data_IF_949191590044
#
_entry.id   IF_949191590044
#
_cell.length_a   1.000
_cell.length_b   1.000
_cell.length_c   1.000
_cell.angle_alpha   90.00
_cell.angle_beta   90.00
_cell.angle_gamma   90.00
#
_symmetry.space_group_name_H-M   'P 1'
#
loop_
_entity.id
_entity.type
_entity.pdbx_description
1 polymer ?
#
# COMPACT_ATOMS: atom_id res chain seq x y z
N UNK A 1 -15.39 -2.10 8.85
CA UNK A 1 -16.03 -1.00 8.71
C UNK A 1 -17.50 -0.70 8.42
N UNK A 2 -18.58 -0.67 8.88
CA UNK A 2 -20.28 -0.73 7.95
C UNK A 2 -20.56 -0.19 6.90
N UNK A 3 -20.55 -0.32 5.65
CA UNK A 3 -21.43 1.07 4.60
C UNK A 3 -22.76 0.41 4.55
N UNK A 4 -23.27 1.69 4.56
CA UNK A 4 -24.42 1.96 4.04
C UNK A 4 -24.58 2.86 3.31
N UNK A 5 -24.80 2.37 1.97
CA UNK A 5 -24.45 2.80 0.27
C UNK A 5 -25.40 3.48 -0.17
N UNK A 6 -25.88 4.81 0.54
CA UNK A 6 -26.63 5.90 0.08
C UNK A 6 -26.26 6.65 -1.44
N UNK A 7 -24.86 6.58 -1.08
CA UNK A 7 -24.70 7.64 -2.87
C UNK A 7 -23.65 6.94 -3.78
N UNK A 8 -23.48 7.58 -4.72
CA UNK A 8 -22.74 6.83 -5.64
C UNK A 8 -21.59 8.03 -5.86
N UNK A 9 -20.30 7.21 -6.07
CA UNK A 9 -18.96 8.10 -6.43
C UNK A 9 -18.83 7.87 -7.50
N UNK A 10 -18.49 8.22 -8.68
CA UNK A 10 -17.90 8.22 -9.90
C UNK A 10 -16.72 8.81 -9.63
N UNK A 11 -15.69 8.19 -9.67
CA UNK A 11 -14.29 8.35 -9.88
C UNK A 11 -13.29 7.90 -11.29
N UNK A 12 -12.23 8.40 -11.09
CA UNK A 12 -11.01 8.21 -12.08
C UNK A 12 -9.91 8.80 -11.66
N UNK A 13 -8.87 7.85 -12.01
CA UNK A 13 -7.37 7.81 -11.63
C UNK A 13 -6.75 8.49 -13.35
N UNK A 14 -5.66 9.17 -12.98
CA UNK A 14 -5.14 9.70 -13.95
C UNK A 14 -3.84 10.25 -13.53
N UNK A 15 -3.01 10.17 -14.42
CA UNK A 15 -1.69 11.55 -14.74
C UNK A 15 -1.93 12.76 -13.75
N UNK A 16 -1.07 12.91 -12.58
CA UNK A 16 -0.99 14.25 -12.02
C UNK A 16 -1.12 15.34 -13.11
N UNK A 17 -2.10 16.05 -13.03
CA UNK A 17 -2.29 17.57 -14.42
C UNK A 17 -1.14 18.57 -14.09
N UNK A 18 -0.21 18.68 -12.73
CA UNK A 18 1.04 19.24 -12.43
C UNK A 18 2.00 18.81 -13.49
N UNK A 19 2.87 19.45 -13.89
CA UNK A 19 4.17 18.94 -15.51
C UNK A 19 5.24 18.43 -14.55
N UNK A 20 5.23 18.92 -13.32
CA UNK A 20 6.33 18.70 -12.58
C UNK A 20 5.96 17.35 -11.98
N UNK A 21 4.88 16.68 -11.78
CA UNK A 21 4.51 15.37 -11.09
C UNK A 21 4.00 14.37 -11.98
N UNK A 22 3.86 14.67 -13.41
CA UNK A 22 3.05 14.13 -14.39
C UNK A 22 3.83 12.60 -14.80
N UNK A 23 5.06 12.69 -14.47
CA UNK A 23 6.08 11.08 -14.85
C UNK A 23 5.54 10.30 -13.28
N UNK A 24 5.06 11.10 -12.03
CA UNK A 24 5.44 10.17 -10.77
C UNK A 24 3.89 9.55 -10.19
N UNK A 25 3.48 11.14 -10.40
CA UNK A 25 2.21 10.55 -9.60
C UNK A 25 1.05 10.69 -9.99
N UNK A 26 0.17 10.43 -9.48
CA UNK A 26 -1.07 9.76 -9.85
C UNK A 26 -2.59 10.53 -9.03
N UNK A 27 -2.90 11.01 -9.80
CA UNK A 27 -4.51 12.09 -9.37
C UNK A 27 -5.78 11.03 -9.76
N UNK A 28 -6.50 10.91 -8.24
CA UNK A 28 -7.77 10.36 -7.73
C UNK A 28 -8.57 11.61 -7.79
N UNK A 29 -9.29 11.47 -9.17
CA UNK A 29 -10.43 12.58 -9.08
C UNK A 29 -11.68 11.98 -9.04
N UNK A 30 -12.40 12.71 -8.12
CA UNK A 30 -14.20 11.84 -8.16
C UNK A 30 -14.97 13.05 -7.56
N UNK A 31 -16.39 12.32 -8.15
CA UNK A 31 -17.87 13.60 -7.91
C UNK A 31 -19.01 12.63 -6.83
N UNK A 32 -19.53 13.27 -6.08
CA UNK A 32 -20.19 12.10 -5.44
C UNK A 32 -21.67 12.83 -5.90
N UNK A 33 -22.75 11.49 -6.12
CA UNK A 33 -24.05 11.64 -6.83
C UNK A 33 -25.05 11.58 -5.14
N UNK A 34 -25.26 12.37 -5.28
CA UNK A 34 -26.14 12.82 -3.91
C UNK A 34 -27.94 12.66 -4.28
N UNK A 35 -28.60 12.06 -5.02
CA UNK A 35 -29.29 13.12 -6.33
C UNK A 35 -30.70 11.90 -4.99
N UNK A 36 -30.20 10.70 -4.40
CA UNK A 36 -31.53 10.09 -3.34
C UNK A 36 -31.01 10.43 -2.30
N UNK A 37 -29.87 11.35 -2.12
CA UNK A 37 -29.49 11.54 -0.54
C UNK A 37 -28.97 12.52 0.11
N UNK A 38 -30.25 13.81 0.69
CA UNK A 38 -29.99 14.84 0.99
C UNK A 38 -28.86 14.80 1.89
N UNK A 39 -27.82 15.76 1.20
CA UNK A 39 -26.74 16.31 2.19
C UNK A 39 -26.87 17.33 2.81
N UNK A 40 -26.90 17.71 4.19
CA UNK A 40 -26.91 19.46 4.30
C UNK A 40 -25.68 19.74 4.77
N UNK A 41 -25.10 20.79 4.07
CA UNK A 41 -24.05 21.64 4.23
C UNK A 41 -22.66 20.85 4.30
N UNK A 42 -22.40 20.60 2.86
CA UNK A 42 -21.27 19.45 2.54
C UNK A 42 -20.18 19.40 2.73
N UNK A 43 -19.74 20.92 2.78
CA UNK A 43 -18.66 21.38 3.58
C UNK A 43 -17.91 21.19 4.89
N UNK A 44 -18.93 20.90 5.56
CA UNK A 44 -18.76 20.66 6.87
C UNK A 44 -19.21 18.99 7.70
N UNK A 45 -20.28 18.85 6.88
CA UNK A 45 -20.88 17.65 7.16
C UNK A 45 -20.32 16.28 6.26
N UNK A 46 -19.38 16.17 5.57
CA UNK A 46 -18.79 15.32 4.59
C UNK A 46 -17.10 15.49 5.31
N UNK A 47 -16.87 14.15 5.40
CA UNK A 47 -15.29 13.73 5.91
C UNK A 47 -15.21 12.59 4.83
N UNK A 48 -14.23 12.99 3.74
CA UNK A 48 -13.29 12.00 2.89
C UNK A 48 -12.32 11.76 3.47
N UNK A 49 -11.60 9.73 3.30
CA UNK A 49 -10.85 9.25 3.34
C UNK A 49 -10.22 8.68 1.72
N UNK A 50 -8.82 9.04 0.89
CA UNK A 50 -8.64 8.43 -0.23
C UNK A 50 -6.91 7.63 0.55
N UNK A 51 -7.83 6.13 0.17
CA UNK A 51 -6.37 5.53 0.70
C UNK A 51 -5.56 4.79 -0.65
N UNK A 52 -4.41 4.73 -0.63
CA UNK A 52 -3.57 4.43 -1.76
C UNK A 52 -3.06 2.22 -1.00
N UNK A 53 -3.67 1.80 -2.63
CA UNK A 53 -3.22 -0.03 -1.50
C UNK A 53 -3.17 0.01 -0.23
N UNK A 54 -4.58 0.13 0.39
CA UNK A 54 -4.57 0.06 1.63
C UNK A 54 -3.83 0.90 2.75
N UNK A 55 -2.93 1.65 2.48
CA UNK A 55 -2.11 2.28 3.56
C UNK A 55 -2.28 3.30 4.14
N UNK A 56 -2.42 3.40 5.36
CA UNK A 56 -3.17 4.32 6.18
C UNK A 56 -2.07 5.69 6.66
N UNK A 57 -0.79 5.16 6.47
CA UNK A 57 0.31 6.45 6.69
C UNK A 57 0.32 7.48 5.84
N UNK A 58 -0.30 7.53 4.36
CA UNK A 58 0.17 8.29 3.38
C UNK A 58 -1.69 8.64 3.13
N UNK A 59 -2.31 8.07 3.56
CA UNK A 59 -3.78 8.46 3.49
C UNK A 59 -4.30 10.06 3.24
N UNK A 60 -4.78 10.09 2.34
CA UNK A 60 -5.51 12.00 2.46
C UNK A 60 -7.15 11.73 2.88
N UNK A 61 -7.07 12.71 3.94
CA UNK A 61 -8.00 12.81 5.09
C UNK A 61 -8.22 14.25 4.81
N UNK A 62 -9.45 14.40 5.39
CA UNK A 62 -10.57 15.60 6.04
C UNK A 62 -10.56 16.65 4.18
N UNK A 63 -10.75 15.62 2.97
CA UNK A 63 -10.56 16.68 1.94
C UNK A 63 -11.96 17.40 1.99
N UNK A 64 -11.90 18.62 1.59
CA UNK A 64 -13.20 19.29 1.38
C UNK A 64 -13.33 19.24 -0.24
N UNK A 65 -15.06 19.28 -0.55
CA UNK A 65 -15.31 19.75 -1.96
C UNK A 65 -15.13 20.68 -2.34
N UNK A 66 -14.68 21.08 -3.64
CA UNK A 66 -14.16 22.08 -4.64
C UNK A 66 -14.99 22.86 -5.07
N UNK A 67 -16.06 22.10 -5.41
CA UNK A 67 -17.85 22.92 -5.55
C UNK A 67 -18.89 22.07 -5.71
N UNK A 68 -20.00 22.51 -5.55
CA UNK A 68 -21.39 21.51 -5.77
C UNK A 68 -22.07 22.42 -7.06
N UNK A 69 -22.31 21.18 -7.67
CA UNK A 69 -23.62 21.50 -9.01
C UNK A 69 -24.36 21.03 -9.00
N UNK A 70 -25.84 21.21 -8.27
CA UNK A 70 -27.03 20.58 -7.86
C UNK A 70 -26.82 19.44 -7.35
N UNK A 71 -26.86 18.11 -7.71
CA UNK A 71 -26.61 16.91 -6.32
C UNK A 71 -25.40 15.99 -6.61
N UNK A 72 -24.54 17.54 -7.35
CA UNK A 72 -23.02 16.55 -7.75
C UNK A 72 -21.92 17.60 -6.95
N UNK A 73 -21.11 16.88 -6.07
CA UNK A 73 -20.49 17.17 -5.19
C UNK A 73 -18.92 16.89 -5.83
N UNK A 74 -17.97 17.79 -6.26
CA UNK A 74 -16.92 17.31 -6.56
C UNK A 74 -15.54 17.72 -6.22
N UNK A 75 -14.57 16.97 -6.25
CA UNK A 75 -13.38 16.61 -6.10
C UNK A 75 -12.63 16.50 -6.73
N UNK A 76 -12.25 17.68 -8.01
CA UNK A 76 -11.08 17.23 -8.50
C UNK A 76 -10.13 18.32 -8.23
N UNK A 77 -9.07 18.03 -7.70
CA UNK A 77 -7.85 18.78 -7.77
C UNK A 77 -6.72 18.73 -8.06
N UNK A 78 -5.33 19.57 -7.98
CA UNK A 78 -4.36 19.38 -9.08
C UNK A 78 -3.11 19.06 -7.92
N UNK A 79 -3.66 19.06 -6.62
CA UNK A 79 -2.53 18.96 -5.54
C UNK A 79 -3.30 17.99 -4.17
N UNK A 80 -4.33 18.30 -4.05
CA UNK A 80 -4.97 17.79 -2.95
C UNK A 80 -5.22 16.67 -2.76
N UNK A 81 -5.40 16.09 -3.90
CA UNK A 81 -6.13 14.03 -4.20
C UNK A 81 -4.75 13.32 -5.07
N UNK A 82 -3.09 14.08 -5.02
CA UNK A 82 -2.07 13.27 -5.50
C UNK A 82 -1.53 12.41 -4.69
N UNK A 83 -1.27 11.46 -5.23
CA UNK A 83 -0.32 10.33 -4.56
C UNK A 83 0.79 10.25 -5.10
N UNK A 84 1.89 9.44 -4.56
CA UNK A 84 3.13 9.37 -5.71
C UNK A 84 2.62 7.59 -6.60
N UNK A 85 3.02 7.68 -7.65
CA UNK A 85 2.59 6.08 -8.15
C UNK A 85 3.63 4.97 -7.54
N UNK A 86 4.07 5.67 -6.93
CA UNK A 86 5.88 4.19 -6.48
C UNK A 86 5.75 3.38 -7.55
N UNK A 87 6.03 2.21 -7.18
CA UNK A 87 6.50 0.80 -8.32
C UNK A 87 5.62 -0.11 -7.45
N UNK A 88 5.55 -1.52 -8.07
CA UNK A 88 5.29 -2.54 -8.19
C UNK A 88 5.74 -3.07 -6.91
N UNK A 89 4.75 -3.97 -6.06
CA UNK A 89 5.75 -3.92 -4.24
C UNK A 89 6.44 -5.84 -5.33
N UNK A 90 7.55 -5.84 -4.89
CA UNK A 90 8.12 -7.21 -4.74
C UNK A 90 7.67 -8.11 -3.66
N UNK A 91 8.01 -9.35 -4.33
CA UNK A 91 7.32 -10.92 -3.68
C UNK A 91 8.38 -11.69 -3.45
N UNK A 92 7.19 -12.43 -2.27
CA UNK A 92 7.91 -13.31 -1.54
C UNK A 92 7.36 -14.57 -2.13
N UNK A 93 7.20 -15.65 -2.14
CA UNK A 93 6.41 -16.67 -2.79
C UNK A 93 6.76 -18.00 -2.11
N UNK A 94 6.38 -18.23 -0.97
CA UNK A 94 7.03 -19.47 0.08
C UNK A 94 5.98 -20.30 0.13
N UNK A 95 5.09 -20.56 -0.90
CA UNK A 95 4.24 -21.39 -1.18
C UNK A 95 4.41 -23.19 -0.67
N UNK A 96 5.84 -23.31 -1.14
CA UNK A 96 6.35 -24.66 -0.84
C UNK A 96 8.18 -24.56 -0.46
N UNK A 97 8.09 -25.79 0.52
CA UNK A 97 9.01 -25.39 0.70
C UNK A 97 10.41 -26.56 0.12
N UNK A 98 9.83 -27.28 -0.86
CA UNK A 98 10.55 -28.01 -1.62
C UNK A 98 11.05 -27.61 -2.54
N UNK A 99 10.89 -26.25 -3.18
CA UNK A 99 11.91 -25.86 -4.28
C UNK A 99 11.55 -24.52 -4.13
N UNK A 100 12.76 -23.65 -4.67
CA UNK A 100 13.07 -21.90 -4.40
C UNK A 100 12.28 -21.52 -5.70
N UNK A 101 11.22 -20.66 -5.63
CA UNK A 101 10.36 -19.77 -5.86
C UNK A 101 11.72 -18.78 -6.80
N UNK A 102 10.70 -17.99 -7.32
CA UNK A 102 11.62 -17.12 -8.14
C UNK A 102 12.76 -15.96 -7.47
N UNK A 103 11.88 -15.55 -6.15
CA UNK A 103 12.45 -14.36 -5.57
C UNK A 103 13.42 -14.62 -4.28
N UNK A 104 13.29 -15.79 -4.57
CA UNK A 104 14.25 -17.05 -2.70
C UNK A 104 15.71 -17.93 -3.42
N UNK A 105 16.60 -17.30 -2.94
CA UNK A 105 17.74 -17.34 -3.40
C UNK A 105 17.80 -19.12 -2.61
N UNK A 106 17.64 -19.32 -1.38
CA UNK A 106 17.48 -21.02 -0.84
C UNK A 106 16.43 -20.61 0.30
N UNK A 107 16.14 -22.55 0.58
CA UNK A 107 15.58 -22.54 1.63
C UNK A 107 16.11 -23.87 2.45
N UNK A 108 16.25 -23.62 3.77
CA UNK A 108 17.25 -24.32 4.70
C UNK A 108 16.44 -24.82 5.39
N UNK A 109 16.77 -26.17 5.88
CA UNK A 109 16.17 -26.34 7.06
C UNK A 109 17.04 -26.98 8.39
N UNK A 110 16.88 -26.91 9.28
CA UNK A 110 17.57 -27.33 10.81
C UNK A 110 16.84 -27.31 11.63
N UNK A 111 16.82 -27.38 12.61
CA UNK A 111 15.92 -27.97 13.90
C UNK A 111 15.38 -27.17 14.85
N UNK A 112 15.43 -26.04 14.38
CA UNK A 112 14.49 -24.60 14.33
C UNK A 112 13.44 -24.64 13.52
N UNK A 113 13.51 -24.94 12.47
CA UNK A 113 12.68 -25.18 11.10
C UNK A 113 12.66 -24.90 10.31
N UNK A 114 12.41 -24.53 9.36
CA UNK A 114 12.34 -23.63 7.62
C UNK A 114 13.11 -22.46 7.29
N UNK A 115 14.04 -21.61 7.13
CA UNK A 115 15.15 -20.74 7.10
C UNK A 115 14.52 -20.29 5.49
N UNK A 116 14.18 -19.35 4.89
CA UNK A 116 13.65 -19.32 3.10
C UNK A 116 14.77 -17.63 3.40
N UNK A 117 16.00 -17.83 2.11
CA UNK A 117 17.02 -16.96 2.40
C UNK A 117 16.11 -15.87 0.99
N UNK A 118 15.69 -14.76 0.84
CA UNK A 118 15.09 -13.94 -0.47
C UNK A 118 16.55 -13.50 -1.20
N UNK A 119 16.39 -13.37 -2.32
CA UNK A 119 17.44 -12.91 -3.27
C UNK A 119 17.94 -11.50 -2.76
N UNK A 120 19.38 -11.03 -2.76
CA UNK A 120 19.58 -9.74 -2.37
C UNK A 120 18.98 -8.83 -3.07
N UNK A 121 18.22 -7.87 -2.75
CA UNK A 121 17.44 -6.80 -3.74
C UNK A 121 18.56 -5.26 -3.42
N UNK A 122 18.11 -4.41 -4.19
CA UNK A 122 18.60 -3.01 -4.36
C UNK A 122 17.89 -2.13 -4.42
N UNK A 123 18.06 -1.16 -3.95
CA UNK A 123 16.88 0.14 -4.31
C UNK A 123 16.97 0.62 -5.93
N UNK A 124 15.57 0.49 -6.31
CA UNK A 124 15.27 0.62 -7.59
C UNK A 124 14.68 1.97 -8.06
N UNK A 125 15.16 3.13 -7.43
CA UNK A 125 14.86 4.73 -7.25
C UNK A 125 15.14 5.55 -8.79
N UNK A 126 16.04 4.73 -9.58
CA UNK A 126 16.53 5.33 -10.75
C UNK A 126 16.60 4.11 -11.57
N UNK A 127 16.20 2.92 -11.24
CA UNK A 127 15.58 1.84 -12.57
C UNK A 127 14.39 2.50 -13.47
N UNK A 128 14.65 2.01 -14.49
CA UNK A 128 13.11 2.50 -15.78
C UNK A 128 12.16 1.28 -14.96
N UNK A 129 10.87 2.33 -15.29
CA UNK A 129 9.49 1.48 -14.73
C UNK A 129 9.40 -0.27 -15.56
N UNK A 130 9.11 -0.99 -14.81
CA UNK A 130 9.08 -2.18 -15.61
C UNK A 130 7.29 -2.92 -15.38
N UNK A 131 6.18 -2.67 -15.85
CA UNK A 131 4.88 -3.75 -15.50
C UNK A 131 5.71 -5.08 -14.93
N UNK A 132 4.68 -5.70 -13.66
CA UNK A 132 5.06 -6.92 -13.10
C UNK A 132 3.92 -6.99 -12.34
N UNK A 133 3.03 -7.98 -12.49
CA UNK A 133 1.33 -8.56 -11.83
C UNK A 133 2.31 -8.27 -10.52
N UNK A 134 1.54 -7.81 -9.77
CA UNK A 134 1.22 -8.06 -8.19
C UNK A 134 -0.28 -7.67 -7.47
N UNK A 135 -0.01 -8.12 -5.95
CA UNK A 135 -1.38 -7.73 -5.48
C UNK A 135 -1.28 -7.01 -4.98
N UNK A 136 -1.08 -5.64 -5.05
CA UNK A 136 -0.97 -4.36 -4.45
C UNK A 136 -0.36 -3.93 -3.03
N UNK A 137 0.43 -4.72 -2.40
CA UNK A 137 1.06 -5.28 -1.02
C UNK A 137 0.12 -6.38 -0.40
N UNK A 138 -1.19 -6.86 -0.59
CA UNK A 138 -2.02 -7.71 -0.17
C UNK A 138 -1.02 -8.97 0.36
N UNK A 139 -1.46 -10.16 0.61
CA UNK A 139 -1.12 -11.51 0.83
C UNK A 139 -1.94 -12.70 0.68
N UNK A 140 -1.41 -13.50 0.19
CA UNK A 140 -2.15 -14.76 0.04
C UNK A 140 -1.44 -15.89 0.98
N UNK A 141 -2.30 -16.29 2.01
CA UNK A 141 -1.87 -17.76 2.25
C UNK A 141 -2.09 -18.91 1.68
N UNK A 142 -1.09 -19.87 1.19
CA UNK A 142 -1.48 -20.88 0.37
C UNK A 142 -0.16 -21.84 0.63
N UNK A 143 -0.41 -23.33 1.22
CA UNK A 143 0.84 -24.32 0.83
C UNK A 143 0.32 -24.91 -0.64
N UNK A 144 0.89 -25.36 -1.03
CA UNK A 144 1.56 -26.16 -1.82
C UNK A 144 1.96 -27.58 -1.68
N UNK A 145 2.47 -27.99 -0.33
CA UNK A 145 2.83 -28.94 0.25
C UNK A 145 1.47 -29.73 1.08
N UNK A 146 0.71 -29.47 0.74
CA UNK A 146 -0.71 -29.35 1.30
C UNK A 146 -1.75 -29.38 0.65
N UNK A 147 -2.97 -29.82 0.67
CA UNK A 147 -4.47 -29.57 0.93
C UNK A 147 -5.15 -28.57 1.07
N UNK A 148 -5.02 -28.20 2.30
CA UNK A 148 -5.86 -27.50 3.19
C UNK A 148 -4.63 -25.91 3.49
N UNK A 149 -4.59 -25.25 2.86
CA UNK A 149 -3.79 -23.56 3.12
C UNK A 149 -4.01 -23.50 4.98
N UNK A 150 -5.30 -23.10 5.17
CA UNK A 150 -6.12 -22.60 6.35
C UNK A 150 -4.79 -23.87 7.60
N UNK A 151 -5.15 -25.28 7.35
CA UNK A 151 -4.67 -25.83 8.76
C UNK A 151 -2.71 -26.54 8.38
N UNK A 152 -2.53 -26.35 7.13
CA UNK A 152 -1.46 -27.34 6.81
C UNK A 152 -0.58 -26.60 6.47
N UNK A 153 -0.69 -25.35 6.13
CA UNK A 153 0.19 -24.43 5.99
C UNK A 153 1.14 -23.95 7.05
N UNK A 154 2.88 -24.11 7.25
CA UNK A 154 3.68 -24.07 8.31
C UNK A 154 4.51 -22.67 8.16
N UNK A 155 4.70 -22.57 9.27
CA UNK A 155 5.43 -21.26 9.22
C UNK A 155 7.10 -21.19 8.98
N UNK A 156 7.42 -20.53 8.22
CA UNK A 156 8.80 -20.25 7.70
C UNK A 156 9.41 -18.81 8.06
N UNK A 157 11.03 -18.86 8.57
CA UNK A 157 11.68 -18.00 8.59
C UNK A 157 11.44 -17.24 7.59
N UNK A 158 11.80 -16.05 7.32
CA UNK A 158 12.29 -15.35 5.78
C UNK A 158 13.38 -14.33 5.97
N UNK A 159 14.38 -14.65 5.53
CA UNK A 159 15.33 -13.57 5.71
C UNK A 159 15.31 -12.72 4.20
N UNK A 160 14.99 -11.39 4.76
CA UNK A 160 14.97 -10.13 3.95
C UNK A 160 16.09 -9.45 3.70
N UNK A 161 17.09 -9.11 2.94
CA UNK A 161 17.97 -8.91 2.65
C UNK A 161 17.83 -6.97 1.65
N UNK A 162 18.43 -6.07 2.02
CA UNK A 162 18.34 -4.73 1.19
C UNK A 162 19.61 -4.69 1.41
N UNK A 163 20.49 -5.01 0.04
CA UNK A 163 21.59 -3.84 -0.35
C UNK A 163 21.96 -2.43 -0.38
N UNK A 164 22.69 -2.21 0.58
CA UNK A 164 22.71 -1.02 0.85
C UNK A 164 24.35 -0.11 1.59
N UNK A 165 24.96 0.42 0.73
CA UNK A 165 26.50 0.61 1.27
C UNK A 165 26.76 1.03 2.50
N UNK A 166 25.55 2.86 2.52
CA UNK A 166 26.18 3.47 3.99
C UNK A 166 24.60 3.14 4.88
N UNK A 167 24.52 2.74 5.88
CA UNK A 167 23.42 3.47 6.78
C UNK A 167 22.59 4.59 6.52
N UNK A 168 21.39 4.25 7.24
CA UNK A 168 20.82 6.15 7.14
C UNK A 168 20.96 6.58 8.49
N UNK A 169 20.85 7.58 8.63
CA UNK A 169 21.00 8.72 10.01
C UNK A 169 20.00 9.25 10.37
N UNK A 170 18.96 9.67 9.36
CA UNK A 170 17.73 10.43 9.44
C UNK A 170 16.35 9.37 9.27
N UNK A 171 16.37 8.21 9.39
CA UNK A 171 15.44 7.27 9.52
C UNK A 171 15.61 6.12 9.67
N UNK A 172 14.30 4.91 9.29
CA UNK A 172 14.70 3.94 9.25
C UNK A 172 14.11 3.21 8.34
N UNK A 173 14.88 2.20 7.58
CA UNK A 173 13.69 0.89 6.60
C UNK A 173 13.23 0.07 7.30
N UNK A 174 11.93 0.21 6.67
CA UNK A 174 10.79 -0.48 7.35
C UNK A 174 10.43 -1.89 5.90
N UNK A 175 10.17 -3.12 6.44
CA UNK A 175 9.60 -3.71 5.29
C UNK A 175 8.10 -3.54 5.35
N UNK A 176 7.21 -2.92 4.64
CA UNK A 176 5.79 -2.75 4.72
C UNK A 176 5.13 -3.63 3.65
N UNK A 177 3.45 -4.11 3.98
CA UNK A 177 3.13 -4.99 3.45
C UNK A 177 1.74 -5.25 4.19
N UNK A 178 0.85 -6.19 3.76
CA UNK A 178 0.16 -6.90 4.85
C UNK A 178 0.47 -7.85 5.73
N UNK A 179 1.87 -8.38 4.94
CA UNK A 179 2.87 -9.14 5.94
C UNK A 179 3.01 -8.42 7.03
N UNK A 180 3.07 -6.91 7.57
CA UNK A 180 3.33 -6.68 8.00
C UNK A 180 2.70 -5.65 9.26
N UNK A 181 1.18 -5.89 8.97
CA UNK A 181 -0.61 -5.54 9.12
C UNK A 181 0.10 -3.96 8.38
N UNK A 182 0.97 -3.59 7.36
CA UNK A 182 0.82 -2.44 7.11
C UNK A 182 1.71 -1.02 7.57
N UNK A 183 2.61 -1.59 8.82
CA UNK A 183 2.40 -0.87 10.34
C UNK A 183 3.60 -0.54 10.23
N UNK A 184 4.27 0.29 10.94
CA UNK A 184 5.61 1.36 11.15
C UNK A 184 6.31 0.74 12.78
N UNK A 185 6.85 -0.63 12.84
CA UNK A 185 6.55 -1.13 14.37
C UNK A 185 8.13 -1.48 14.05
N UNK A 186 8.69 -2.12 15.20
CA UNK A 186 10.07 -2.72 15.45
C UNK A 186 9.69 -4.05 14.68
N UNK A 187 8.68 -5.17 14.47
CA UNK A 187 8.59 -5.94 13.96
C UNK A 187 8.67 -5.70 12.35
N UNK A 188 8.65 -4.92 11.69
CA UNK A 188 8.86 -4.35 10.26
C UNK A 188 10.23 -3.23 10.30
N UNK A 189 10.80 -3.17 11.24
CA UNK A 189 11.78 -2.29 10.80
C UNK A 189 12.99 -3.12 10.74
N UNK A 190 14.05 -2.70 9.64
CA UNK A 190 15.23 -3.64 9.70
C UNK A 190 16.40 -3.10 9.91
N UNK A 191 17.39 -4.07 10.33
CA UNK A 191 18.49 -3.71 10.75
C UNK A 191 19.62 -3.49 10.27
N UNK A 192 20.39 -2.94 10.06
CA UNK A 192 21.79 -2.45 9.29
C UNK A 192 22.72 -3.01 9.77
N UNK A 193 23.59 -4.08 9.14
CA UNK A 193 24.29 -4.78 9.00
C UNK A 193 25.48 -4.67 8.54
N UNK A 194 26.66 -3.79 9.57
CA UNK A 194 27.78 -3.08 8.92
C UNK A 194 29.15 -4.02 8.15
N UNK A 195 29.23 -5.15 8.31
CA UNK A 195 29.73 -6.45 7.20
C UNK A 195 29.57 -6.58 5.86
N UNK A 196 28.24 -6.85 5.71
CA UNK A 196 27.17 -7.23 4.52
C UNK A 196 26.92 -5.90 3.94
N UNK A 197 26.97 -4.48 4.72
CA UNK A 197 26.26 -3.35 3.92
C UNK A 197 25.19 -3.61 3.11
N UNK A 198 24.17 -4.14 4.12
CA UNK A 198 22.64 -4.07 4.01
C UNK A 198 22.12 -4.10 4.92
N UNK A 199 20.74 -3.72 4.76
CA UNK A 199 19.35 -3.96 6.24
C UNK A 199 18.96 -5.34 5.95
N UNK A 200 19.06 -5.88 7.22
CA UNK A 200 18.65 -7.35 6.55
C UNK A 200 17.51 -7.35 7.96
N UNK A 201 16.41 -8.25 7.98
CA UNK A 201 15.49 -8.75 8.79
C UNK A 201 14.83 -9.88 8.60
N UNK A 202 14.48 -10.90 9.94
CA UNK A 202 13.75 -12.07 10.02
C UNK A 202 12.37 -12.13 10.34
N UNK A 203 11.72 -12.19 9.43
CA UNK A 203 10.55 -12.70 9.86
C UNK A 203 9.62 -13.90 9.52
N UNK A 204 8.92 -14.09 10.76
CA UNK A 204 8.27 -15.61 10.70
C UNK A 204 7.11 -15.36 10.21
N UNK A 205 7.16 -15.98 8.99
CA UNK A 205 5.80 -15.88 7.64
C UNK A 205 4.92 -17.22 7.23
N UNK A 206 3.99 -17.57 7.94
CA UNK A 206 2.90 -18.35 6.98
C UNK A 206 3.81 -19.21 5.89
N UNK A 207 3.27 -20.38 5.33
CA UNK A 207 3.36 -20.52 3.93
C UNK A 207 2.43 -19.51 2.93
N UNK A 208 2.92 -19.09 1.80
CA UNK A 208 2.00 -18.25 0.83
C UNK A 208 2.78 -17.24 -0.29
N UNK A 209 2.03 -16.49 -0.68
CA UNK A 209 2.74 -15.28 -1.06
C UNK A 209 2.59 -14.16 -1.13
N UNK A 210 3.64 -13.02 -1.01
CA UNK A 210 3.57 -12.05 -0.38
C UNK A 210 3.94 -11.00 -0.85
N UNK A 211 3.20 -10.03 -1.04
CA UNK A 211 3.96 -8.65 -1.28
C UNK A 211 4.31 -7.92 -0.96
N UNK A 212 5.19 -6.68 -0.67
CA UNK A 212 5.96 -5.69 0.05
C UNK A 212 6.80 -4.64 -0.38
N UNK A 213 7.51 -3.90 0.54
CA UNK A 213 8.09 -2.84 -0.32
C UNK A 213 8.86 -2.55 0.80
N UNK A 214 9.80 -1.62 0.74
CA UNK A 214 11.08 -1.32 1.63
C UNK A 214 10.77 0.50 1.38
N UNK A 215 10.01 0.51 2.45
CA UNK A 215 9.39 2.20 3.03
C UNK A 215 10.84 2.71 3.59
N UNK A 216 11.01 4.30 3.87
CA UNK A 216 12.14 4.73 4.48
C UNK A 216 11.15 5.73 5.71
N UNK A 217 11.26 5.74 6.69
CA UNK A 217 10.16 6.46 7.51
C UNK A 217 11.21 7.37 8.04
N UNK A 218 11.28 8.58 8.02
CA UNK A 218 12.04 9.72 8.76
C UNK A 218 11.80 9.97 10.00
N UNK A 219 12.92 9.98 10.90
CA UNK A 219 12.72 10.32 12.25
C UNK A 219 11.62 11.41 12.13
N UNK A 220 10.76 11.20 13.67
CA UNK A 220 9.70 12.09 14.08
C UNK A 220 8.22 11.86 13.08
N UNK A 221 8.30 11.42 11.75
CA UNK A 221 7.18 11.51 10.91
C UNK A 221 6.75 9.78 11.47
N UNK A 222 5.40 9.74 10.94
CA UNK A 222 4.49 8.63 10.69
C UNK A 222 4.04 8.49 9.44
N UNK A 223 4.21 8.77 8.78
CA UNK A 223 4.09 8.40 7.01
C UNK A 223 5.25 8.40 6.43
N UNK A 224 5.54 7.10 5.86
CA UNK A 224 6.77 6.47 5.22
C UNK A 224 7.47 6.71 3.88
N UNK A 225 8.06 7.10 3.10
CA UNK A 225 8.46 7.22 2.15
C UNK A 225 8.87 6.58 0.78
N UNK A 226 8.19 5.62 0.20
CA UNK A 226 8.49 4.49 -0.60
C UNK A 226 9.46 4.92 -1.68
N UNK A 227 9.09 5.65 -2.52
CA UNK A 227 9.99 6.30 -3.50
C UNK A 227 11.44 6.28 -3.04
N UNK A 228 11.61 6.53 -2.09
CA UNK A 228 13.30 6.52 -1.43
C UNK A 228 14.07 5.30 -2.04
N UNK A 229 13.28 4.59 -1.82
CA UNK A 229 14.20 2.84 -2.47
C UNK A 229 13.20 2.47 -3.49
N UNK A 230 11.94 2.25 -3.59
CA UNK A 230 11.01 1.81 -4.89
C UNK A 230 11.18 2.13 -5.99
N UNK A 231 11.38 4.01 -6.21
CA UNK A 231 11.05 4.78 -7.20
C UNK A 231 10.11 5.01 -7.44
N UNK A 232 9.25 5.86 -8.18
CA UNK A 232 8.21 6.64 -8.20
C UNK A 232 7.73 7.00 -10.18
N UNK A 233 6.77 6.31 -10.36
CA UNK A 233 6.33 6.14 -11.65
C UNK A 233 4.69 6.01 -11.65
N UNK A 234 4.24 6.95 -12.77
CA UNK A 234 2.61 7.32 -12.92
C UNK A 234 1.94 5.99 -12.77
N UNK A 235 3.00 5.03 -14.10
CA UNK A 235 2.47 3.69 -14.66
C UNK A 235 2.23 2.83 -13.97
N UNK A 236 2.46 2.71 -12.59
CA UNK A 236 2.03 1.69 -11.27
C UNK A 236 0.73 1.48 -11.20
N UNK A 237 0.50 -0.22 -11.00
CA UNK A 237 -0.94 -0.54 -10.89
C UNK A 237 -0.90 -0.11 -9.19
N UNK A 238 -2.13 0.23 -8.75
CA UNK A 238 -2.45 0.83 -7.34
C UNK A 238 -4.07 0.86 -7.40
N UNK A 239 -4.26 0.45 -6.61
CA UNK A 239 -5.83 0.16 -5.70
C UNK A 239 -5.53 1.61 -5.34
N UNK A 240 -7.29 2.17 -5.24
CA UNK A 240 -7.59 3.40 -4.49
C UNK A 240 -9.05 2.74 -3.93
N UNK A 241 -9.06 3.36 -2.76
CA UNK A 241 -10.37 3.42 -1.95
C UNK A 241 -10.50 4.70 -1.38
N UNK A 242 -11.74 4.96 -1.44
CA UNK A 242 -12.56 6.45 -1.32
C UNK A 242 -13.37 5.72 -0.27
N UNK A 243 -13.92 6.67 0.72
CA UNK A 243 -14.86 6.70 1.82
C UNK A 243 -15.56 7.84 1.70
N UNK A 244 -16.30 7.69 1.87
CA UNK A 244 -17.26 8.48 2.11
C UNK A 244 -17.85 8.78 3.25
N UNK A 245 -17.72 9.70 4.47
CA UNK A 245 -18.37 9.93 5.94
C UNK A 245 -19.22 10.60 5.24
N UNK A 246 -20.44 11.04 6.41
CA UNK A 246 -21.20 12.19 6.51
C UNK A 246 -21.84 12.36 8.29
N UNK A 247 -21.88 12.95 8.80
CA UNK A 247 -22.19 13.24 10.01
C UNK A 247 -23.62 14.69 9.84
N UNK A 248 -24.74 14.19 10.03
CA UNK A 248 -25.82 15.16 10.06
C UNK A 248 -26.15 16.05 11.18
N UNK A 249 -26.19 16.83 10.92
CA UNK A 249 -26.49 17.84 12.37
C UNK A 249 -27.15 17.24 13.57
N UNK A 250 -26.61 17.87 14.51
CA UNK A 250 -27.34 16.63 15.35
C UNK A 250 -26.76 15.19 15.84
N UNK A 251 -26.45 14.71 14.86
CA UNK A 251 -25.79 13.22 14.79
C UNK A 251 -24.32 13.28 15.70
N UNK A 252 -24.19 12.52 16.17
CA UNK A 252 -22.69 12.25 17.69
C UNK A 252 -21.52 11.38 16.88
N UNK A 253 -22.02 10.58 15.56
CA UNK A 253 -20.97 9.52 14.60
C UNK A 253 -21.16 9.99 13.20
N UNK A 254 -20.36 9.30 13.00
CA UNK A 254 -19.93 9.56 11.35
C UNK A 254 -20.83 8.31 10.62
N UNK A 255 -21.25 8.82 9.78
CA UNK A 255 -22.03 7.45 9.03
C UNK A 255 -21.27 7.30 7.62
N UNK A 256 -20.53 5.92 7.57
CA UNK A 256 -20.33 5.63 5.59
C UNK A 256 -21.14 5.75 5.11
N UNK A 257 -21.27 6.28 4.23
CA UNK A 257 -22.34 6.64 3.53
C UNK A 257 -22.22 5.93 1.82
N UNK A 258 -20.76 5.93 1.87
CA UNK A 258 -20.57 5.31 0.76
C UNK A 258 -18.85 5.03 0.47
N UNK A 259 -18.71 4.02 -0.13
CA UNK A 259 -17.65 3.54 -0.22
C UNK A 259 -17.23 2.85 -2.09
N UNK A 260 -16.40 3.68 -2.92
CA UNK A 260 -15.64 3.08 -3.55
C UNK A 260 -14.10 2.56 -3.85
N UNK A 261 -14.35 1.46 -4.40
CA UNK A 261 -12.63 0.86 -4.81
C UNK A 261 -12.39 1.34 -6.25
N UNK A 262 -11.78 1.51 -6.84
CA UNK A 262 -11.10 2.01 -8.11
C UNK A 262 -9.76 1.25 -8.46
N UNK A 263 -9.30 1.01 -9.21
CA UNK A 263 -7.81 0.94 -9.48
C UNK A 263 -7.15 1.22 -10.87
N UNK A 264 -5.69 1.78 -10.75
CA UNK A 264 -5.50 2.90 -11.83
C UNK A 264 -5.23 2.08 -13.29
N UNK A 265 -5.62 1.27 -13.42
CA UNK A 265 -5.39 0.95 -14.89
C UNK A 265 -7.64 0.37 -15.31
N UNK A 266 -7.72 0.79 -16.29
CA UNK A 266 -8.81 -0.02 -16.64
C UNK A 266 -8.68 -1.01 -17.49
N UNK A 267 -9.46 -1.79 -16.00
CA UNK A 267 -10.50 -3.48 -17.20
C UNK A 267 -11.24 -2.86 -18.44
#
# INVERSE_FOLDING_TARGET
MIVDQKIDINANVKQASLIADRNYKQEVDFELITKNYSVSNPFTGLKIAVLQNERQDNAIRDLKPKMMIGNKINYDYDRENVFNGGNEFREADIKSMRYNSGYVASIDKDYEGYLAYLMPEEKRTFEVYKTIEDINGKMKIKTEDGDNSDTEADYIAVHFYLSYPVPLIDGDIHIYGALTDRSFSDESKMAYNFKEKAYVKTLILKQGYYNYQYIFLPNGKSAGDETFIEANHWETENDYTIYVYYRQPGENYDRLIGVKHINSIKE
#
